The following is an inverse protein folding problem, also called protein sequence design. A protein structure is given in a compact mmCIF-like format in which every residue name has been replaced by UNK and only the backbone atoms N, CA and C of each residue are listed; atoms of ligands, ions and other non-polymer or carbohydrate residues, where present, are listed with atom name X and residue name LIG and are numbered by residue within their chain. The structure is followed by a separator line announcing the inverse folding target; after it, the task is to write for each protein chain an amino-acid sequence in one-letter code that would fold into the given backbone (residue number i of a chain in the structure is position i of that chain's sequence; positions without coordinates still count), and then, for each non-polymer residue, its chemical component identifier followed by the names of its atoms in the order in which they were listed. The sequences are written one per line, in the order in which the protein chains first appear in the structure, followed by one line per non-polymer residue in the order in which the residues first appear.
data_IF_834630357024
#
_entry.id   IF_834630357024
#
_cell.length_a   1.000
_cell.length_b   1.000
_cell.length_c   1.000
_cell.angle_alpha   90.00
_cell.angle_beta   90.00
_cell.angle_gamma   90.00
#
_symmetry.space_group_name_H-M   'P 1'
#
loop_
_entity.id
_entity.type
_entity.pdbx_description
1 polymer ?
#
# COMPACT_ATOMS: atom_id res chain seq x y z
N UNK A 1 16.34 17.28 27.68
CA UNK A 1 16.33 17.94 27.59
C UNK A 1 16.78 17.76 27.15
N UNK A 2 16.38 17.83 26.86
CA UNK A 2 16.85 18.53 26.59
C UNK A 2 16.88 18.03 26.17
N UNK A 3 16.71 17.61 25.62
CA UNK A 3 16.62 18.83 25.38
C UNK A 3 16.18 19.56 24.73
N UNK A 4 16.07 18.83 25.41
CA UNK A 4 16.30 19.87 24.84
C UNK A 4 16.10 20.02 24.41
N UNK A 5 15.79 19.66 24.22
CA UNK A 5 16.18 20.30 23.65
C UNK A 5 16.03 20.49 23.18
N UNK A 6 15.70 20.79 22.99
CA UNK A 6 15.75 21.73 22.99
C UNK A 6 15.67 21.26 22.16
N UNK A 7 15.06 21.58 22.18
CA UNK A 7 14.55 22.19 21.09
C UNK A 7 14.93 22.64 20.87
N UNK A 8 14.84 22.65 21.08
CA UNK A 8 14.54 23.51 20.01
C UNK A 8 13.94 23.47 19.91
N UNK A 9 13.73 23.34 19.52
CA UNK A 9 13.69 23.73 19.44
C UNK A 9 13.11 24.64 18.76
N UNK A 10 12.95 24.28 18.82
CA UNK A 10 12.49 25.18 18.19
C UNK A 10 12.33 24.79 17.25
N UNK A 11 12.62 24.97 16.74
CA UNK A 11 11.69 25.08 16.11
C UNK A 11 10.83 24.69 15.61
N UNK A 12 10.80 25.49 15.07
CA UNK A 12 9.57 25.77 14.95
C UNK A 12 9.00 24.17 14.30
N UNK A 13 9.45 23.43 15.10
CA UNK A 13 8.69 22.27 14.03
C UNK A 13 7.88 22.37 13.66
N UNK A 14 7.46 21.90 12.43
CA UNK A 14 6.05 21.59 11.98
C UNK A 14 5.25 20.26 12.66
N UNK A 15 4.23 20.32 12.84
CA UNK A 15 3.70 19.06 13.84
C UNK A 15 3.76 17.57 12.87
N UNK A 16 3.92 17.99 11.06
CA UNK A 16 4.04 17.20 10.97
C UNK A 16 5.34 16.18 10.66
N UNK A 17 6.34 17.06 11.10
CA UNK A 17 8.10 17.02 10.90
C UNK A 17 8.06 16.06 12.64
N UNK A 18 7.08 16.30 13.48
CA UNK A 18 7.38 16.41 14.75
C UNK A 18 6.35 14.43 14.76
N UNK A 19 5.76 14.51 13.86
CA UNK A 19 4.75 13.22 13.26
C UNK A 19 5.06 12.50 12.51
N UNK A 20 6.50 12.18 12.79
CA UNK A 20 7.71 11.26 11.76
C UNK A 20 7.04 11.41 9.96
N UNK A 21 7.62 12.15 9.40
CA UNK A 21 6.65 12.16 7.88
C UNK A 21 7.53 10.77 7.21
N UNK A 22 6.64 10.04 6.63
CA UNK A 22 7.02 8.93 5.72
C UNK A 22 7.76 9.17 3.98
N UNK A 23 8.72 8.57 3.84
CA UNK A 23 9.38 8.74 2.77
C UNK A 23 9.17 7.26 2.17
N UNK A 24 8.62 7.36 0.31
CA UNK A 24 9.05 6.12 -0.23
C UNK A 24 9.91 5.84 -1.17
N UNK A 25 10.82 4.82 -0.50
CA UNK A 25 11.67 4.86 -0.90
C UNK A 25 11.18 3.98 -2.64
N UNK A 26 10.67 3.29 -2.42
CA UNK A 26 10.78 1.74 -3.77
C UNK A 26 9.09 0.84 -3.53
N UNK A 27 8.44 0.69 -4.96
CA UNK A 27 7.58 0.52 -4.86
C UNK A 27 7.37 -0.91 -6.05
N UNK A 28 7.23 -2.28 -5.67
CA UNK A 28 8.16 -2.75 -6.81
C UNK A 28 6.55 -4.03 -6.90
N UNK A 29 6.76 -4.63 -7.85
CA UNK A 29 5.11 -5.47 -8.51
C UNK A 29 6.29 -6.77 -8.23
N UNK A 30 5.70 -8.04 -7.47
CA UNK A 30 6.39 -9.05 -8.02
C UNK A 30 5.30 -10.30 -8.45
N UNK A 31 5.59 -11.14 -9.01
CA UNK A 31 4.97 -12.22 -9.34
C UNK A 31 5.51 -13.28 -8.91
N UNK A 32 5.29 -14.19 -8.13
CA UNK A 32 5.98 -15.22 -7.20
C UNK A 32 5.75 -16.58 -7.98
N UNK A 33 4.38 -16.80 -8.13
CA UNK A 33 4.14 -17.85 -9.26
C UNK A 33 2.63 -17.72 -9.43
N UNK A 34 2.51 -18.43 -10.77
CA UNK A 34 0.83 -18.51 -11.10
C UNK A 34 -0.06 -18.26 -9.84
N UNK A 35 -1.12 -17.58 -9.38
CA UNK A 35 -1.99 -17.18 -8.42
C UNK A 35 -1.87 -17.04 -7.69
N UNK A 36 0.25 -16.01 -7.57
CA UNK A 36 0.68 -15.37 -6.63
C UNK A 36 1.38 -14.38 -6.55
N UNK A 37 0.42 -13.08 -6.51
CA UNK A 37 1.66 -11.98 -6.71
C UNK A 37 1.39 -11.44 -5.88
N UNK A 38 2.74 -10.06 -5.28
CA UNK A 38 2.94 -9.17 -4.29
C UNK A 38 2.94 -8.17 -4.97
N UNK A 39 2.97 -6.87 -3.79
CA UNK A 39 3.38 -5.90 -4.22
C UNK A 39 4.07 -5.00 -2.77
N UNK A 40 5.47 -4.43 -3.04
CA UNK A 40 5.99 -4.29 -2.06
C UNK A 40 6.42 -2.81 -1.92
N UNK A 41 6.47 -2.27 -0.51
CA UNK A 41 6.50 -0.52 -0.35
C UNK A 41 7.66 -0.96 0.51
N UNK A 42 8.37 -0.08 -0.21
CA UNK A 42 9.59 0.82 0.98
C UNK A 42 9.69 1.29 1.29
N UNK A 43 10.00 1.89 2.69
CA UNK A 43 9.67 3.07 3.16
C UNK A 43 11.11 3.23 4.12
N UNK A 44 11.20 4.99 4.51
CA UNK A 44 11.93 5.36 5.20
C UNK A 44 11.71 4.39 7.04
N UNK A 45 10.70 4.24 7.66
CA UNK A 45 10.33 4.04 8.52
C UNK A 45 9.04 3.29 8.84
N UNK A 46 8.93 2.53 10.00
CA UNK A 46 7.30 1.60 10.49
C UNK A 46 6.38 2.53 10.19
N UNK A 47 5.51 2.82 9.25
CA UNK A 47 3.84 3.19 9.62
C UNK A 47 3.11 2.20 9.37
N UNK A 48 1.57 2.35 9.60
CA UNK A 48 0.51 1.67 9.59
C UNK A 48 -0.69 2.12 8.14
N UNK A 49 -0.43 1.39 7.09
CA UNK A 49 -0.57 1.97 5.65
C UNK A 49 -2.19 0.79 6.28
N UNK A 50 -3.42 2.05 5.86
CA UNK A 50 -4.16 1.76 5.77
C UNK A 50 -5.06 0.58 4.57
N UNK A 51 -5.56 -0.51 4.70
CA UNK A 51 -5.45 -1.19 3.07
C UNK A 51 -7.13 -1.66 3.46
N UNK A 52 -7.44 -1.45 2.23
CA UNK A 52 -9.48 -1.90 1.89
C UNK A 52 -9.37 -2.58 0.76
N UNK A 53 -10.23 -3.05 0.06
CA UNK A 53 -11.34 -3.49 -0.94
C UNK A 53 -12.40 -2.92 -1.29
N UNK A 54 -12.50 -3.03 -2.62
CA UNK A 54 -13.78 -2.30 -3.31
C UNK A 54 -14.05 -3.60 -4.23
N UNK A 55 -15.44 -3.72 -3.80
CA UNK A 55 -15.60 -5.23 -4.79
C UNK A 55 -16.49 -4.48 -6.54
N UNK A 56 -16.70 -5.15 -7.35
CA UNK A 56 -18.01 -5.10 -7.69
C UNK A 56 -17.36 -5.32 -9.63
N UNK A 57 -17.65 -4.99 -10.30
CA UNK A 57 -17.25 -4.77 -12.06
C UNK A 57 -15.58 -4.23 -12.08
N UNK A 58 -15.23 -3.44 -11.40
CA UNK A 58 -13.60 -3.17 -11.11
C UNK A 58 -13.09 -3.27 -9.80
N UNK A 59 -13.14 -4.51 -9.23
CA UNK A 59 -12.63 -4.68 -8.11
C UNK A 59 -10.94 -4.35 -8.01
N UNK A 60 -11.09 -3.79 -6.59
CA UNK A 60 -9.40 -2.72 -6.44
C UNK A 60 -8.92 -3.40 -5.19
N UNK A 61 -7.80 -3.01 -4.83
CA UNK A 61 -6.94 -2.84 -3.78
C UNK A 61 -6.68 -1.64 -3.43
N UNK A 62 -7.19 -0.62 -2.47
CA UNK A 62 -6.95 0.46 -2.14
C UNK A 62 -5.83 0.56 -0.58
N UNK A 63 -4.79 1.07 -0.80
CA UNK A 63 -3.69 1.52 0.37
C UNK A 63 -3.77 2.94 0.51
N UNK A 64 -4.20 3.24 1.59
CA UNK A 64 -3.76 4.35 1.83
C UNK A 64 -2.59 4.58 2.87
N UNK A 65 -1.87 5.57 2.58
CA UNK A 65 -0.64 6.00 3.72
C UNK A 65 -0.84 7.43 4.28
N UNK A 66 -0.45 8.13 5.10
CA UNK A 66 -0.57 9.33 5.81
C UNK A 66 0.59 9.58 5.88
N UNK A 67 0.91 11.34 5.85
CA UNK A 67 1.84 11.80 6.40
C UNK A 67 3.50 11.46 5.28
N UNK A 68 2.71 11.36 4.01
CA UNK A 68 4.06 10.86 2.41
C UNK A 68 4.35 12.40 2.52
N UNK A 69 5.95 12.61 2.95
CA UNK A 69 6.47 13.97 2.68
C UNK A 69 7.00 13.48 1.29
N UNK A 70 7.76 12.78 0.88
CA UNK A 70 8.41 12.68 -0.57
C UNK A 70 7.57 11.25 -0.98
N UNK A 71 8.33 10.64 -2.64
CA UNK A 71 7.86 9.85 -2.78
C UNK A 71 9.61 10.05 -3.73
N UNK A 72 10.11 8.92 -4.14
CA UNK A 72 11.74 8.64 -4.58
C UNK A 72 10.81 9.00 -6.44
N UNK A 73 11.46 9.87 -7.15
CA UNK A 73 10.69 9.82 -8.27
C UNK A 73 11.12 9.14 -9.23
N UNK A 74 10.12 9.05 -10.17
CA UNK A 74 9.86 7.73 -11.06
C UNK A 74 9.01 6.46 -10.73
N UNK A 75 8.54 6.68 -9.21
CA UNK A 75 7.62 5.63 -8.68
C UNK A 75 6.58 5.85 -9.27
N UNK A 76 6.08 6.82 -9.95
CA UNK A 76 4.59 7.35 -10.25
C UNK A 76 4.06 6.31 -11.42
N UNK A 77 4.85 5.49 -11.90
CA UNK A 77 4.83 4.33 -12.88
C UNK A 77 5.09 3.54 -12.30
N UNK A 78 4.46 2.10 -12.08
CA UNK A 78 5.09 0.99 -11.95
C UNK A 78 4.20 -0.26 -12.79
N UNK A 79 5.06 -1.12 -13.04
CA UNK A 79 5.14 -1.87 -14.22
C UNK A 79 4.51 -3.10 -13.50
N UNK A 80 3.58 -3.64 -14.71
CA UNK A 80 2.83 -4.71 -14.07
C UNK A 80 2.54 -5.74 -15.09
N UNK A 81 3.29 -6.97 -14.77
CA UNK A 81 3.06 -7.98 -15.83
C UNK A 81 2.24 -9.06 -15.08
N UNK A 82 1.59 -8.99 -14.40
CA UNK A 82 0.76 -9.75 -13.64
C UNK A 82 -0.42 -10.35 -14.37
N UNK A 83 -1.30 -11.33 -13.41
CA UNK A 83 -2.31 -11.90 -14.23
C UNK A 83 -3.62 -11.64 -12.95
N UNK A 84 -3.07 -11.71 -11.57
CA UNK A 84 -4.42 -10.78 -10.90
C UNK A 84 -4.17 -9.41 -10.92
N UNK A 85 -2.72 -8.94 -10.38
CA UNK A 85 -2.70 -7.70 -10.60
C UNK A 85 -3.01 -7.02 -12.39
N UNK A 86 -4.05 -6.34 -12.75
CA UNK A 86 -3.55 -5.56 -13.65
C UNK A 86 -3.02 -4.09 -14.08
N UNK A 87 -3.46 -3.84 -12.66
CA UNK A 87 -2.30 -2.14 -13.04
C UNK A 87 -2.00 -1.86 -11.62
N UNK A 88 -1.16 -0.55 -11.40
CA UNK A 88 -1.38 -0.31 -9.87
C UNK A 88 -0.96 1.41 -10.23
N UNK A 89 -1.60 2.19 -9.61
CA UNK A 89 -2.11 3.77 -10.13
C UNK A 89 -2.02 4.06 -8.39
N UNK A 90 -1.23 5.62 -8.24
CA UNK A 90 -1.07 6.14 -6.98
C UNK A 90 -1.31 7.59 -7.30
N UNK A 91 -1.61 8.28 -6.36
CA UNK A 91 -2.05 9.29 -5.92
C UNK A 91 -1.91 10.06 -4.76
N UNK A 92 -0.65 11.44 -4.98
CA UNK A 92 -0.53 12.00 -3.89
C UNK A 92 -1.70 13.14 -3.66
N UNK A 93 -1.96 13.45 -2.11
CA UNK A 93 -3.19 14.17 -1.87
C UNK A 93 -2.17 15.51 -1.24
N UNK A 94 -1.97 16.40 -1.68
CA UNK A 94 -0.66 17.47 -1.55
C UNK A 94 -2.04 18.21 -0.26
N UNK A 95 -2.74 18.01 0.07
CA UNK A 95 -3.24 18.83 0.98
C UNK A 95 -3.55 18.14 2.60
N UNK A 96 -3.40 16.85 2.42
CA UNK A 96 -3.59 15.98 3.39
C UNK A 96 -1.97 15.35 3.62
N UNK A 97 -1.11 15.65 2.64
CA UNK A 97 0.17 14.72 2.60
C UNK A 97 -0.14 12.98 2.52
N UNK A 98 -1.41 13.12 1.60
CA UNK A 98 -1.63 11.06 2.14
C UNK A 98 -1.19 10.56 0.76
N UNK A 99 -1.03 9.68 0.38
CA UNK A 99 -1.03 8.96 -0.78
C UNK A 99 -1.83 7.69 -0.61
N UNK A 100 -2.79 7.51 -1.93
CA UNK A 100 -3.43 6.43 -2.17
C UNK A 100 -2.91 5.60 -3.35
N UNK A 101 -3.06 4.24 -3.24
CA UNK A 101 -2.36 3.64 -4.16
C UNK A 101 -3.68 2.31 -4.20
N UNK A 102 -3.57 2.37 -5.83
CA UNK A 102 -5.19 1.34 -6.18
C UNK A 102 -4.52 0.23 -7.00
N UNK A 103 -4.62 -0.68 -6.71
CA UNK A 103 -4.12 -1.83 -7.32
C UNK A 103 -5.64 -2.74 -7.97
N UNK A 104 -5.63 -2.42 -8.95
CA UNK A 104 -7.06 -2.77 -10.24
C UNK A 104 -6.30 -4.22 -9.95
N UNK A 105 -7.39 -5.27 -9.79
CA UNK A 105 -7.22 -6.87 -9.76
C UNK A 105 -8.23 -6.97 -11.09
N UNK A 106 -8.16 -8.23 -11.72
CA UNK A 106 -8.76 -9.34 -12.70
C UNK A 106 -10.19 -9.49 -11.81
N UNK A 107 -11.09 -9.23 -12.94
CA UNK A 107 -12.68 -9.21 -12.32
C UNK A 107 -13.02 -10.67 -12.33
N UNK A 108 -14.30 -11.14 -11.72
CA UNK A 108 -14.23 -12.58 -11.84
C UNK A 108 -13.59 -13.76 -11.03
N UNK A 109 -12.36 -13.21 -10.15
CA UNK A 109 -11.85 -14.15 -9.38
C UNK A 109 -12.01 -13.95 -8.11
N UNK A 110 -11.45 -15.09 -6.99
CA UNK A 110 -11.50 -15.04 -6.05
C UNK A 110 -10.23 -14.59 -5.27
N UNK A 111 -10.01 -14.21 -4.45
CA UNK A 111 -8.88 -13.66 -4.20
C UNK A 111 -8.42 -13.60 -2.01
N UNK A 112 -7.59 -13.56 -1.87
CA UNK A 112 -7.19 -13.54 -0.89
C UNK A 112 -6.29 -12.75 -0.52
N UNK A 113 -6.47 -11.61 0.50
CA UNK A 113 -5.14 -10.28 0.70
C UNK A 113 -4.68 -10.53 1.98
N UNK A 114 -3.07 -10.55 1.69
CA UNK A 114 -2.50 -10.33 3.34
C UNK A 114 -2.07 -9.08 3.44
N UNK A 115 -1.44 -8.77 4.27
CA UNK A 115 -0.41 -7.91 4.88
C UNK A 115 0.28 -7.94 5.69
N UNK A 116 1.68 -7.40 5.45
CA UNK A 116 2.62 -7.80 6.62
C UNK A 116 3.67 -6.50 6.31
N UNK A 117 3.99 -5.95 7.87
CA UNK A 117 4.81 -5.13 7.98
C UNK A 117 6.09 -5.60 8.47
N UNK A 118 7.29 -5.82 7.09
CA UNK A 118 8.42 -6.75 7.92
C UNK A 118 9.19 -4.83 8.85
N UNK A 119 9.28 -4.79 9.94
CA UNK A 119 9.72 -3.79 10.38
C UNK A 119 11.14 -3.63 10.72
N UNK A 120 12.44 -4.78 10.58
CA UNK A 120 13.50 -4.44 10.40
C UNK A 120 13.85 -3.94 8.84
N UNK A 121 13.23 -4.48 8.00
CA UNK A 121 12.85 -3.65 6.71
C UNK A 121 12.57 -2.78 5.95
N UNK A 122 11.51 -1.86 6.84
CA UNK A 122 10.77 -0.70 6.80
C UNK A 122 10.30 -1.38 5.30
N UNK A 123 9.52 -2.64 4.84
CA UNK A 123 8.84 -3.01 4.10
C UNK A 123 7.06 -3.82 3.90
N UNK A 124 6.81 -2.91 3.62
CA UNK A 124 5.38 -3.10 3.65
C UNK A 124 4.65 -4.04 2.52
N UNK A 125 4.27 -5.55 2.33
CA UNK A 125 3.81 -6.59 1.33
C UNK A 125 2.92 -6.54 1.40
N UNK A 126 2.24 -6.97 0.21
CA UNK A 126 0.19 -7.01 0.34
C UNK A 126 0.65 -8.30 -0.91
N UNK A 127 0.51 -9.18 0.02
CA UNK A 127 -0.14 -10.21 -0.69
C UNK A 127 -1.52 -10.59 -1.62
N UNK A 128 -1.22 -11.12 -2.64
CA UNK A 128 -2.79 -11.84 -3.27
C UNK A 128 -2.29 -12.70 -4.15
N UNK A 129 -3.70 -13.42 -3.33
CA UNK A 129 -3.15 -15.11 -3.91
C UNK A 129 -4.62 -15.51 -4.64
N UNK A 130 -4.72 -16.42 -4.99
CA UNK A 130 -5.66 -16.83 -6.26
C UNK A 130 -6.69 -17.92 -5.14
N UNK A 131 -7.91 -18.40 -5.19
CA UNK A 131 -8.16 -19.04 -4.22
C UNK A 131 -9.41 -19.64 -5.29
N UNK A 132 -8.48 -20.70 -5.83
CA UNK A 132 -9.15 -21.46 -6.91
C UNK A 132 -10.24 -22.95 -6.57
N UNK A 133 -10.09 -22.80 -5.17
CA UNK A 133 -11.09 -23.43 -4.13
C UNK A 133 -12.72 -23.61 -4.46
N UNK A 134 -12.55 -22.08 -4.80
CA UNK A 134 -13.93 -21.62 -4.58
C UNK A 134 -14.48 -20.97 -5.79
N UNK A 135 -15.53 -21.00 -6.38
CA UNK A 135 -15.69 -20.45 -7.66
C UNK A 135 -15.90 -18.71 -7.16
N UNK A 136 -15.96 -18.21 -8.12
CA UNK A 136 -15.43 -16.29 -8.63
C UNK A 136 -17.47 -16.16 -8.26
N UNK A 137 -18.39 -16.97 -7.97
CA UNK A 137 -20.01 -16.37 -8.05
C UNK A 137 -20.24 -16.52 -6.71
N UNK A 138 -19.22 -17.64 -5.59
CA UNK A 138 -19.57 -17.64 -4.51
C UNK A 138 -18.33 -16.61 -3.59
N UNK A 139 -18.33 -15.70 -3.78
CA UNK A 139 -17.29 -14.82 -3.27
C UNK A 139 -18.63 -13.46 -2.44
N UNK A 140 -19.13 -13.67 -3.71
CA UNK A 140 -20.19 -12.29 -3.17
C UNK A 140 -21.23 -12.57 -1.97
N UNK A 141 -21.33 -13.98 -2.07
CA UNK A 141 -22.28 -14.65 -1.32
C UNK A 141 -21.40 -14.80 0.32
N UNK A 142 -20.04 -15.14 0.39
CA UNK A 142 -19.10 -15.43 1.42
C UNK A 142 -18.93 -13.68 1.72
N UNK A 143 -19.30 -12.78 1.01
CA UNK A 143 -19.07 -11.33 1.35
C UNK A 143 -19.84 -11.62 2.32
N UNK A 144 -21.04 -12.21 2.53
CA UNK A 144 -22.20 -11.66 3.52
C UNK A 144 -22.45 -12.78 3.77
N UNK A 145 -22.02 -13.80 3.90
CA UNK A 145 -22.94 -14.45 4.48
C UNK A 145 -22.17 -14.11 6.00
#
# INVERSE_FOLDING_TARGET
LGYVHTLNLSHPVSPLAGMEAILINNMIFKKEKEGHEKFLIEFNRFNEPKIFSIDGKKPRIVIDIHNVSSVRSGLSRIDVNGTLIKQIRTALDRKTNGMRIVIDVEANRNYEVDQTFYKAENIFVVDISEDIKKPAEAKPKAAKP
#
